data_IF_935900320828
#
_entry.id   IF_935900320828
#
_cell.length_a   1.000
_cell.length_b   1.000
_cell.length_c   1.000
_cell.angle_alpha   90.00
_cell.angle_beta   90.00
_cell.angle_gamma   90.00
#
_symmetry.space_group_name_H-M   'P 1'
#
loop_
_entity.id
_entity.type
_entity.pdbx_description
1 polymer ?
#
# COMPACT_ATOMS: atom_id res chain seq x y z
N UNK A 1 -22.04 23.06 0.44
CA UNK A 1 -22.43 21.65 -0.27
C UNK A 1 -22.08 22.09 -1.51
N UNK A 2 -21.46 21.03 -2.00
CA UNK A 2 -20.65 20.59 -3.17
C UNK A 2 -21.21 20.40 -4.23
N UNK A 3 -21.11 21.00 -5.62
CA UNK A 3 -22.06 20.30 -6.70
C UNK A 3 -21.70 19.16 -6.90
N UNK A 4 -22.54 18.34 -7.85
CA UNK A 4 -22.53 16.84 -7.71
C UNK A 4 -21.68 16.86 -8.96
N UNK A 5 -21.38 15.43 -8.95
CA UNK A 5 -20.04 15.27 -9.73
C UNK A 5 -20.51 14.70 -11.37
N UNK A 6 -22.11 14.56 -11.22
CA UNK A 6 -22.85 14.69 -12.57
C UNK A 6 -23.89 15.13 -12.19
N UNK A 7 -24.58 16.05 -13.36
CA UNK A 7 -25.67 16.90 -13.39
C UNK A 7 -26.19 16.59 -14.79
N UNK A 8 -27.55 17.24 -14.91
CA UNK A 8 -28.28 17.39 -16.09
C UNK A 8 -28.04 16.09 -17.00
N UNK A 9 -27.34 16.54 -18.74
CA UNK A 9 -27.83 15.12 -19.41
C UNK A 9 -27.36 14.03 -19.04
N UNK A 10 -25.85 14.43 -18.26
CA UNK A 10 -24.83 12.45 -17.89
C UNK A 10 -25.98 12.23 -16.88
N UNK A 11 -26.51 12.64 -16.15
CA UNK A 11 -27.61 12.10 -15.09
C UNK A 11 -28.71 11.33 -15.68
N UNK A 12 -29.74 12.12 -16.11
CA UNK A 12 -30.85 11.00 -17.03
C UNK A 12 -30.00 10.36 -18.21
N UNK A 13 -29.17 10.49 -18.63
CA UNK A 13 -28.60 9.14 -19.49
C UNK A 13 -27.91 7.91 -18.77
N UNK A 14 -27.26 8.07 -17.76
CA UNK A 14 -27.48 7.04 -16.59
C UNK A 14 -28.16 6.41 -15.95
N UNK A 15 -29.33 7.06 -15.69
CA UNK A 15 -30.78 6.75 -15.01
C UNK A 15 -31.58 6.18 -16.20
N UNK A 16 -31.09 6.26 -17.59
CA UNK A 16 -31.98 6.10 -18.85
C UNK A 16 -31.35 4.39 -18.73
N UNK A 17 -30.01 3.96 -19.02
CA UNK A 17 -29.58 2.52 -19.09
C UNK A 17 -29.70 1.99 -18.11
N UNK A 18 -29.66 2.92 -16.77
CA UNK A 18 -30.05 1.84 -15.29
C UNK A 18 -31.70 0.99 -15.81
N UNK A 19 -32.62 1.99 -15.70
CA UNK A 19 -33.92 1.54 -16.39
C UNK A 19 -34.06 0.07 -17.51
N UNK A 20 -33.15 0.27 -18.74
CA UNK A 20 -32.70 -0.58 -19.24
C UNK A 20 -32.28 -1.70 -18.87
N UNK A 21 -31.18 -1.98 -18.03
CA UNK A 21 -30.25 -3.05 -17.40
C UNK A 21 -31.75 -3.58 -16.55
N UNK A 22 -32.33 -3.08 -15.87
CA UNK A 22 -33.78 -3.38 -14.66
C UNK A 22 -34.40 -4.11 -15.79
N UNK A 23 -34.66 -3.67 -16.46
CA UNK A 23 -35.55 -4.59 -17.61
C UNK A 23 -35.29 -5.52 -18.52
N UNK A 24 -33.90 -5.72 -19.38
CA UNK A 24 -33.54 -7.00 -19.53
C UNK A 24 -32.60 -8.04 -18.77
N UNK A 25 -32.05 -7.29 -18.00
CA UNK A 25 -31.67 -8.07 -17.05
C UNK A 25 -30.15 -9.26 -17.88
N UNK A 26 -28.92 -8.45 -18.63
CA UNK A 26 -28.25 -8.95 -19.14
C UNK A 26 -27.75 -10.46 -18.39
N UNK A 27 -27.66 -11.48 -19.13
CA UNK A 27 -27.04 -12.51 -19.04
C UNK A 27 -25.41 -12.21 -18.42
N UNK A 28 -24.91 -11.49 -19.18
CA UNK A 28 -23.66 -11.00 -18.83
C UNK A 28 -23.00 -9.52 -18.16
N UNK A 29 -23.64 -9.36 -16.98
CA UNK A 29 -23.03 -8.16 -16.44
C UNK A 29 -21.74 -7.42 -16.80
N UNK A 30 -20.75 -7.96 -16.72
CA UNK A 30 -19.54 -7.51 -16.87
C UNK A 30 -19.35 -7.30 -18.68
N UNK A 31 -20.01 -7.37 -19.15
CA UNK A 31 -20.35 -6.93 -20.63
C UNK A 31 -21.26 -5.91 -20.88
N UNK A 32 -22.17 -5.76 -19.95
CA UNK A 32 -23.15 -4.79 -20.28
C UNK A 32 -22.52 -3.27 -19.59
N UNK A 33 -22.14 -3.21 -18.52
CA UNK A 33 -21.00 -2.62 -17.71
C UNK A 33 -20.05 -2.04 -18.86
N UNK A 34 -19.24 -2.79 -19.19
CA UNK A 34 -18.07 -2.38 -20.10
C UNK A 34 -18.72 -1.62 -21.12
N UNK A 35 -19.82 -2.00 -22.01
CA UNK A 35 -20.51 -1.59 -23.27
C UNK A 35 -20.69 -0.79 -22.52
N UNK A 36 -21.75 0.13 -21.13
CA UNK A 36 -21.86 1.27 -20.98
C UNK A 36 -21.24 2.56 -20.28
N UNK A 37 -20.02 1.83 -20.04
CA UNK A 37 -18.85 3.05 -19.58
C UNK A 37 -17.71 3.32 -20.87
N UNK A 38 -18.08 2.66 -21.68
CA UNK A 38 -17.65 2.90 -23.58
C UNK A 38 -18.02 3.75 -24.02
N UNK A 39 -20.04 3.52 -24.26
CA UNK A 39 -20.70 4.25 -24.74
C UNK A 39 -20.70 5.82 -23.82
N UNK A 40 -20.30 5.83 -22.27
CA UNK A 40 -20.35 6.70 -21.75
C UNK A 40 -19.41 7.61 -21.78
N UNK A 41 -18.15 7.61 -22.05
CA UNK A 41 -16.78 7.93 -22.20
C UNK A 41 -16.91 8.15 -24.07
N UNK A 42 -17.76 7.59 -24.58
CA UNK A 42 -17.96 8.65 -26.14
C UNK A 42 -18.63 9.48 -26.14
N UNK A 43 -19.62 9.63 -25.23
CA UNK A 43 -20.45 10.75 -25.33
C UNK A 43 -20.61 12.07 -24.23
N UNK A 44 -19.32 11.79 -23.13
CA UNK A 44 -19.26 12.48 -22.48
C UNK A 44 -17.42 12.31 -21.81
N UNK A 45 -16.38 12.80 -23.31
CA UNK A 45 -15.18 12.98 -23.31
C UNK A 45 -14.26 13.80 -21.92
N UNK A 46 -13.48 13.53 -21.52
CA UNK A 46 -12.84 13.93 -20.29
C UNK A 46 -12.35 15.24 -20.79
N UNK A 47 -12.19 15.61 -21.83
CA UNK A 47 -11.84 16.56 -22.36
C UNK A 47 -12.61 17.87 -22.42
N UNK A 48 -14.24 17.77 -22.06
CA UNK A 48 -15.40 18.40 -22.26
C UNK A 48 -15.39 19.19 -20.52
N UNK A 49 -14.54 18.68 -19.67
CA UNK A 49 -14.21 19.44 -18.45
C UNK A 49 -16.08 19.21 -17.96
N UNK A 50 -15.99 20.38 -17.13
CA UNK A 50 -17.53 20.77 -16.73
C UNK A 50 -18.46 21.34 -17.41
N UNK A 51 -18.11 20.83 -18.79
CA UNK A 51 -19.36 21.95 -19.56
C UNK A 51 -20.43 20.54 -20.18
N UNK A 52 -21.62 20.70 -20.01
CA UNK A 52 -22.55 20.09 -20.53
C UNK A 52 -22.77 20.30 -21.82
N UNK A 53 -22.72 18.77 -22.88
CA UNK A 53 -22.48 18.80 -24.46
C UNK A 53 -23.96 18.66 -24.38
N UNK A 54 -24.17 19.64 -25.72
CA UNK A 54 -25.35 19.74 -26.38
C UNK A 54 -25.94 18.50 -26.74
N UNK A 55 -27.38 18.60 -26.56
CA UNK A 55 -28.27 17.30 -27.13
C UNK A 55 -27.55 16.74 -28.62
N UNK A 56 -27.78 17.75 -29.57
CA UNK A 56 -27.12 17.71 -30.68
C UNK A 56 -25.76 16.68 -31.32
N UNK A 57 -25.14 17.05 -29.86
CA UNK A 57 -23.41 16.53 -29.87
C UNK A 57 -23.80 15.20 -29.59
N UNK A 58 -24.86 14.55 -28.41
CA UNK A 58 -25.18 13.26 -28.20
C UNK A 58 -25.71 12.22 -28.74
N UNK A 59 -26.61 13.03 -29.74
CA UNK A 59 -27.29 12.41 -30.41
C UNK A 59 -26.75 12.25 -32.35
N UNK A 60 -25.17 12.67 -31.90
CA UNK A 60 -24.28 12.29 -33.47
C UNK A 60 -23.13 11.61 -32.79
N UNK A 61 -23.03 11.34 -31.74
CA UNK A 61 -22.71 9.76 -31.34
C UNK A 61 -23.04 8.38 -31.89
N UNK A 62 -22.10 7.81 -32.97
CA UNK A 62 -22.80 6.45 -33.26
C UNK A 62 -22.44 5.78 -32.26
N UNK A 63 -22.90 4.59 -31.52
CA UNK A 63 -22.58 3.83 -30.57
C UNK A 63 -22.10 2.26 -30.78
N UNK A 64 -22.75 2.25 -32.26
CA UNK A 64 -22.30 1.16 -32.86
C UNK A 64 -21.01 0.66 -33.39
N UNK A 65 -20.43 1.89 -33.63
CA UNK A 65 -18.82 1.61 -34.28
C UNK A 65 -18.15 1.35 -32.87
N UNK A 66 -17.87 0.13 -32.71
CA UNK A 66 -16.65 -0.60 -31.68
C UNK A 66 -15.26 0.04 -32.62
N UNK A 67 -14.47 1.41 -31.25
CA UNK A 67 -13.51 1.82 -31.65
C UNK A 67 -12.32 0.60 -32.10
N UNK A 68 -11.50 0.59 -33.15
CA UNK A 68 -10.35 -0.16 -33.24
C UNK A 68 -10.04 0.36 -32.20
N UNK A 69 -9.75 -0.99 -31.13
CA UNK A 69 -8.53 -1.01 -30.18
C UNK A 69 -7.31 -0.59 -30.85
N UNK A 70 -6.50 0.51 -30.10
CA UNK A 70 -5.40 0.99 -30.47
C UNK A 70 -4.49 -0.57 -29.99
N UNK A 71 -3.32 -0.92 -30.84
CA UNK A 71 -2.16 -2.15 -30.03
C UNK A 71 -2.10 -1.88 -29.17
N UNK A 72 -1.96 -2.67 -28.15
CA UNK A 72 -1.51 -2.58 -26.55
C UNK A 72 -0.16 -1.65 -26.87
N UNK A 73 -0.13 -1.21 -26.07
CA UNK A 73 1.27 0.14 -26.22
C UNK A 73 2.50 -1.08 -25.97
N UNK A 74 3.47 -0.83 -26.59
CA UNK A 74 4.71 -1.55 -26.91
C UNK A 74 5.16 -2.02 -25.74
N UNK A 75 5.95 -3.30 -25.21
CA UNK A 75 6.65 -4.01 -24.01
C UNK A 75 7.22 -2.56 -23.29
N UNK A 76 7.90 -1.63 -24.30
CA UNK A 76 8.81 -0.89 -23.58
C UNK A 76 7.91 0.35 -22.44
N UNK A 77 6.87 0.07 -22.79
CA UNK A 77 5.45 0.86 -21.53
C UNK A 77 5.66 0.19 -20.32
N UNK A 78 5.78 -1.00 -20.26
CA UNK A 78 5.52 -2.26 -19.23
C UNK A 78 6.94 -1.96 -18.54
N UNK A 79 8.00 -1.92 -18.84
CA UNK A 79 9.46 -1.83 -18.35
C UNK A 79 9.46 -0.52 -18.20
N UNK A 80 9.02 0.29 -18.27
CA UNK A 80 8.68 1.94 -17.70
C UNK A 80 7.91 1.95 -16.73
N UNK A 81 6.67 1.22 -16.25
CA UNK A 81 5.89 1.18 -15.41
C UNK A 81 6.50 0.34 -15.02
N UNK A 82 7.80 -0.46 -14.41
CA UNK A 82 7.97 -1.38 -14.05
C UNK A 82 9.45 -0.89 -12.86
N UNK A 83 10.14 0.05 -13.90
CA UNK A 83 11.01 1.14 -13.38
C UNK A 83 10.77 2.39 -12.43
N UNK A 84 9.71 2.98 -13.59
CA UNK A 84 8.95 4.00 -13.03
C UNK A 84 8.87 3.70 -11.22
N UNK A 85 7.97 3.01 -10.71
CA UNK A 85 7.53 2.43 -9.25
C UNK A 85 8.48 2.44 -8.29
N UNK A 86 9.21 1.55 -8.34
CA UNK A 86 10.64 1.21 -7.54
C UNK A 86 11.30 2.70 -7.29
N UNK A 87 11.09 3.53 -8.88
CA UNK A 87 12.29 4.86 -8.01
C UNK A 87 10.85 6.07 -7.23
N UNK A 88 9.68 5.82 -7.55
CA UNK A 88 8.92 6.85 -7.11
C UNK A 88 8.36 6.60 -5.23
N UNK A 89 8.24 5.02 -5.25
CA UNK A 89 8.44 4.53 -3.60
C UNK A 89 9.61 5.10 -3.06
N UNK A 90 10.92 5.02 -3.98
CA UNK A 90 12.01 4.93 -3.01
C UNK A 90 12.46 6.68 -2.13
N UNK A 91 11.32 7.61 -3.10
CA UNK A 91 11.25 8.87 -2.99
C UNK A 91 10.43 9.13 -2.14
N UNK A 92 9.14 8.22 -1.54
CA UNK A 92 8.09 8.75 -0.64
C UNK A 92 8.41 8.14 0.38
N UNK A 93 9.78 6.74 0.14
CA UNK A 93 9.78 6.29 1.54
C UNK A 93 10.84 7.46 2.33
N UNK A 94 11.48 8.13 1.50
CA UNK A 94 12.20 9.39 2.58
C UNK A 94 11.87 9.66 3.87
N UNK A 95 10.40 9.44 3.53
CA UNK A 95 9.83 9.56 5.02
C UNK A 95 9.59 8.72 5.51
N UNK A 96 11.00 8.85 6.75
CA UNK A 96 11.38 7.48 7.70
C UNK A 96 10.56 5.99 7.72
N UNK A 97 11.55 5.53 7.77
CA UNK A 97 10.79 3.96 7.19
C UNK A 97 9.62 3.39 7.98
N UNK A 98 8.50 2.87 7.45
CA UNK A 98 7.19 2.72 7.72
C UNK A 98 7.52 1.82 9.53
N UNK A 99 6.61 2.32 10.59
CA UNK A 99 7.42 2.02 11.46
C UNK A 99 6.77 0.35 11.34
N UNK A 100 7.01 -0.78 12.33
CA UNK A 100 7.23 -2.02 11.66
C UNK A 100 5.81 -2.99 11.89
N UNK A 101 5.02 -2.01 13.07
CA UNK A 101 3.49 -2.12 13.20
C UNK A 101 2.56 -1.72 11.49
N UNK A 102 3.31 -1.07 10.94
CA UNK A 102 2.80 -1.03 9.42
C UNK A 102 3.40 -2.10 8.09
N UNK A 103 3.98 -2.86 8.73
CA UNK A 103 4.53 -4.52 7.56
C UNK A 103 3.52 -5.21 7.33
N UNK A 104 2.30 -4.95 7.68
CA UNK A 104 1.04 -6.30 7.37
C UNK A 104 0.27 -4.77 6.49
N UNK A 105 0.87 -3.73 6.09
CA UNK A 105 0.46 -3.07 5.45
C UNK A 105 -0.36 -3.63 3.79
N UNK A 106 -1.80 -3.45 3.88
CA UNK A 106 -1.95 -3.85 2.00
C UNK A 106 -1.78 -3.90 1.14
N UNK A 107 -0.32 -2.34 1.43
CA UNK A 107 0.22 -2.00 0.17
C UNK A 107 1.33 -2.71 -0.14
N UNK A 108 1.90 -3.50 1.22
CA UNK A 108 3.32 -4.50 0.48
C UNK A 108 2.80 -5.84 0.01
N UNK A 109 1.40 -6.52 0.37
CA UNK A 109 0.96 -7.48 -0.10
C UNK A 109 0.44 -7.08 -1.85
N UNK A 110 0.06 -5.84 -2.29
CA UNK A 110 -0.23 -5.39 -3.67
C UNK A 110 0.71 -5.60 -4.01
N UNK A 111 2.15 -5.07 -3.20
CA UNK A 111 3.09 -4.69 -4.65
C UNK A 111 3.70 -5.98 -4.91
N UNK A 112 3.81 -6.95 -3.75
CA UNK A 112 4.68 -8.14 -4.07
C UNK A 112 3.62 -8.73 -5.21
N UNK A 113 1.79 -8.54 -4.98
CA UNK A 113 1.42 -9.15 -6.24
C UNK A 113 1.58 -8.57 -7.50
N UNK A 114 1.46 -7.13 -7.43
CA UNK A 114 1.73 -6.40 -8.55
C UNK A 114 3.07 -6.73 -9.18
N UNK A 115 4.09 -6.34 -8.83
CA UNK A 115 5.56 -7.19 -8.93
C UNK A 115 5.84 -8.53 -9.50
N UNK A 116 5.28 -9.61 -9.28
CA UNK A 116 5.12 -11.26 -8.65
C UNK A 116 6.02 -11.26 -8.29
N UNK A 117 6.53 -10.72 -6.85
CA UNK A 117 7.17 -10.73 -6.64
C UNK A 117 6.83 -12.06 -5.22
N UNK A 118 7.46 -13.19 -4.47
CA UNK A 118 7.15 -13.96 -3.58
C UNK A 118 6.50 -13.11 -1.89
N UNK A 119 5.80 -13.39 -1.52
CA UNK A 119 5.87 -12.43 -0.53
C UNK A 119 6.52 -13.16 0.88
N UNK A 120 7.29 -12.52 1.32
CA UNK A 120 8.43 -12.64 2.66
C UNK A 120 8.05 -13.18 3.72
N UNK A 121 8.94 -15.01 3.63
CA UNK A 121 8.01 -15.12 5.38
C UNK A 121 8.65 -13.99 6.35
N UNK A 122 7.85 -13.66 7.46
CA UNK A 122 8.19 -13.08 8.72
C UNK A 122 9.72 -13.97 9.30
N UNK A 123 10.77 -13.36 10.07
CA UNK A 123 11.53 -13.53 10.65
C UNK A 123 11.49 -13.19 12.38
N UNK A 124 11.66 -14.27 12.57
CA UNK A 124 11.34 -14.52 14.46
C UNK A 124 12.29 -12.86 14.99
N UNK A 125 12.36 -12.34 15.55
CA UNK A 125 13.03 -11.11 16.39
C UNK A 125 13.75 -12.22 17.40
N UNK A 126 14.54 -11.39 18.03
CA UNK A 126 15.90 -12.41 19.01
C UNK A 126 14.92 -11.14 19.97
N UNK A 127 15.18 -11.94 21.37
CA UNK A 127 14.45 -11.35 22.47
C UNK A 127 15.00 -10.30 22.86
N UNK A 128 16.24 -10.09 22.61
CA UNK A 128 16.71 -8.74 23.05
C UNK A 128 16.10 -7.21 22.44
N UNK A 129 16.07 -7.57 20.96
CA UNK A 129 15.33 -6.64 19.73
C UNK A 129 13.57 -6.69 20.56
N UNK A 130 13.06 -7.94 21.23
CA UNK A 130 12.08 -7.44 21.61
C UNK A 130 11.60 -6.53 22.77
N UNK A 131 12.69 -6.92 24.25
CA UNK A 131 12.54 -5.98 25.17
C UNK A 131 13.06 -5.11 24.61
N UNK A 132 14.05 -4.31 23.66
CA UNK A 132 14.03 -2.97 23.17
C UNK A 132 13.12 -2.43 22.86
N UNK A 133 12.49 -2.60 22.10
CA UNK A 133 11.26 -2.27 21.43
C UNK A 133 9.75 -1.78 22.48
N UNK A 134 9.82 -2.72 23.81
CA UNK A 134 9.22 -2.17 24.85
C UNK A 134 9.88 -1.23 25.50
N UNK A 135 11.15 -1.09 25.67
CA UNK A 135 11.68 -0.20 27.04
C UNK A 135 12.77 0.74 26.21
N UNK A 136 11.66 1.99 25.18
CA UNK A 136 12.69 2.72 24.43
C UNK A 136 13.13 3.72 25.55
N UNK A 137 12.50 4.30 26.16
CA UNK A 137 13.12 5.01 27.36
C UNK A 137 14.57 4.67 28.33
N UNK A 138 14.26 3.12 28.79
CA UNK A 138 15.10 2.69 29.62
C UNK A 138 16.65 2.89 28.48
N UNK A 139 16.27 2.54 27.17
CA UNK A 139 17.76 1.70 26.21
C UNK A 139 18.12 3.87 26.23
N UNK A 140 16.98 4.53 26.16
CA UNK A 140 18.02 6.07 25.28
C UNK A 140 18.25 6.69 26.68
N UNK A 141 17.84 6.11 27.82
CA UNK A 141 18.82 6.54 28.99
C UNK A 141 19.92 6.00 28.86
N UNK A 142 19.98 4.70 29.17
CA UNK A 142 21.97 3.97 29.20
C UNK A 142 22.46 4.46 27.98
N UNK A 143 22.05 4.86 26.55
CA UNK A 143 22.89 5.56 25.46
C UNK A 143 22.88 7.47 26.25
N UNK A 144 22.40 7.91 27.20
CA UNK A 144 22.79 9.08 26.93
C UNK A 144 23.89 9.07 28.51
N UNK A 145 23.73 7.57 29.57
CA UNK A 145 25.00 7.75 30.19
C UNK A 145 26.18 7.37 29.55
N UNK A 146 26.01 6.55 28.31
CA UNK A 146 27.03 6.04 27.63
C UNK A 146 27.85 7.16 26.98
N UNK A 147 27.62 8.46 26.50
CA UNK A 147 27.47 9.66 26.19
C UNK A 147 28.50 10.41 27.13
N UNK A 148 28.28 10.23 28.75
CA UNK A 148 29.10 11.20 29.88
C UNK A 148 30.42 10.42 29.80
N UNK A 149 30.73 9.48 29.15
CA UNK A 149 32.43 9.16 28.71
C UNK A 149 33.19 10.53 28.53
N UNK A 150 34.19 10.03 28.99
CA UNK A 150 35.41 11.66 28.94
C UNK A 150 34.94 11.69 27.43
N UNK A 151 34.93 13.32 27.29
CA UNK A 151 34.60 14.11 25.95
C UNK A 151 35.77 13.28 24.83
N UNK A 152 35.51 13.24 23.75
CA UNK A 152 36.57 12.57 23.07
C UNK A 152 36.55 13.79 22.39
N UNK A 153 37.88 14.11 21.82
CA UNK A 153 38.22 15.78 21.42
C UNK A 153 37.37 16.13 20.53
N UNK A 154 37.23 17.55 20.59
CA UNK A 154 36.48 18.28 20.15
C UNK A 154 36.76 18.39 18.06
N UNK A 155 36.45 17.79 17.52
CA UNK A 155 36.53 17.45 15.72
C UNK A 155 36.27 16.16 14.77
N UNK A 156 35.82 15.23 16.08
CA UNK A 156 35.40 14.28 15.09
C UNK A 156 34.10 13.99 15.36
N UNK A 157 33.35 14.30 13.89
CA UNK A 157 31.77 14.25 13.57
C UNK A 157 31.71 12.42 14.17
N UNK A 158 31.13 12.07 15.06
CA UNK A 158 30.47 10.68 14.82
C UNK A 158 29.82 10.57 13.75
N UNK A 159 30.18 9.45 12.76
CA UNK A 159 29.28 8.89 11.96
C UNK A 159 28.29 8.15 12.09
N UNK A 160 27.38 8.31 11.57
CA UNK A 160 26.34 7.18 11.51
C UNK A 160 26.28 6.00 11.77
N UNK A 161 27.05 5.32 11.20
CA UNK A 161 27.67 3.92 11.95
C UNK A 161 27.92 4.35 13.40
N UNK A 162 28.20 4.94 14.02
CA UNK A 162 28.76 5.06 15.38
C UNK A 162 27.13 4.74 16.16
N UNK A 163 26.39 5.37 15.87
CA UNK A 163 25.56 5.65 16.57
C UNK A 163 24.31 4.57 16.33
N UNK A 164 24.45 3.59 15.23
CA UNK A 164 23.72 2.49 15.52
C UNK A 164 24.11 1.60 16.02
N UNK A 165 25.85 1.22 16.05
CA UNK A 165 26.70 0.41 16.77
C UNK A 165 26.45 0.98 18.55
N UNK A 166 25.91 2.08 19.25
CA UNK A 166 26.13 2.98 20.14
C UNK A 166 24.76 1.97 20.87
N UNK A 167 23.30 2.12 20.28
CA UNK A 167 22.30 1.99 19.96
C UNK A 167 21.81 -0.28 20.60
N UNK A 168 23.06 -0.70 19.90
CA UNK A 168 22.85 -2.10 20.03
C UNK A 168 24.02 -2.47 21.01
N UNK A 169 24.51 -1.62 21.37
CA UNK A 169 25.43 -1.89 22.47
C UNK A 169 24.56 -1.71 23.91
N UNK A 170 23.87 -0.44 23.90
CA UNK A 170 23.25 -0.38 24.88
C UNK A 170 21.79 -1.43 25.21
N UNK A 171 21.15 -1.54 23.98
CA UNK A 171 20.58 -3.22 23.89
C UNK A 171 20.97 -4.21 24.60
N UNK A 172 22.16 -4.46 24.16
CA UNK A 172 22.78 -5.57 24.61
C UNK A 172 22.86 -5.88 26.49
N UNK A 173 23.36 -4.51 26.37
CA UNK A 173 23.94 -3.76 27.93
C UNK A 173 22.64 -4.10 28.73
N UNK A 174 21.29 -3.46 28.43
CA UNK A 174 20.57 -3.68 29.41
C UNK A 174 19.77 -4.80 29.41
N UNK A 175 19.57 -5.66 28.19
CA UNK A 175 19.08 -6.97 28.07
C UNK A 175 20.10 -7.92 28.68
N UNK A 176 21.13 -7.50 28.91
CA UNK A 176 22.05 -8.66 29.68
C UNK A 176 21.88 -8.52 31.60
N UNK A 177 21.88 -6.86 31.73
CA UNK A 177 21.09 -6.77 33.10
C UNK A 177 20.16 -7.53 33.87
N UNK A 178 19.18 -8.16 32.68
CA UNK A 178 17.77 -8.66 33.59
C UNK A 178 18.60 -9.80 33.88
N UNK A 179 17.07 -10.42 34.88
CA UNK A 179 17.73 -11.48 35.31
C UNK A 179 17.12 -13.33 34.55
N UNK A 180 17.51 -14.36 34.72
CA UNK A 180 17.31 -15.28 33.55
C UNK A 180 16.08 -14.96 33.93
N UNK A 181 15.24 -15.59 34.74
CA UNK A 181 13.62 -15.37 34.26
C UNK A 181 12.97 -14.14 33.57
N UNK A 182 13.20 -13.25 34.43
CA UNK A 182 12.79 -12.30 32.48
C UNK A 182 13.24 -12.39 31.64
N UNK A 183 14.75 -12.90 31.36
CA UNK A 183 15.05 -13.03 29.70
C UNK A 183 14.19 -14.17 29.33
N UNK A 184 13.92 -15.19 29.84
CA UNK A 184 13.12 -16.37 29.52
C UNK A 184 11.85 -15.50 28.82
N UNK A 185 10.96 -14.64 29.84
CA UNK A 185 10.19 -14.20 29.58
C UNK A 185 9.89 -13.38 28.26
N UNK A 186 11.06 -12.80 27.73
CA UNK A 186 10.88 -12.23 26.81
C UNK A 186 11.22 -13.37 25.22
N UNK A 187 12.35 -13.90 25.87
CA UNK A 187 12.27 -15.04 25.13
C UNK A 187 10.61 -16.09 24.14
N UNK A 188 9.92 -16.68 25.36
CA UNK A 188 8.57 -16.77 25.06
C UNK A 188 7.35 -15.42 24.64
N UNK A 189 7.58 -14.90 24.92
CA UNK A 189 6.68 -13.39 24.70
C UNK A 189 7.86 -13.05 22.68
N UNK A 190 9.03 -13.26 22.44
CA UNK A 190 9.53 -13.24 20.93
C UNK A 190 8.88 -14.43 20.06
N UNK A 191 9.16 -15.69 20.90
CA UNK A 191 8.18 -16.51 20.33
C UNK A 191 6.86 -16.66 19.83
N UNK A 192 6.46 -16.25 20.59
CA UNK A 192 4.64 -15.91 20.96
C UNK A 192 4.13 -14.79 19.47
N UNK A 193 4.88 -13.49 19.47
CA UNK A 193 4.67 -12.67 18.04
C UNK A 193 5.22 -13.21 17.06
N UNK A 194 6.34 -14.06 17.08
CA UNK A 194 6.77 -14.82 15.68
C UNK A 194 5.50 -16.10 15.10
N UNK A 195 5.06 -16.62 16.16
CA UNK A 195 3.89 -16.95 15.58
C UNK A 195 2.61 -16.20 14.93
N UNK A 196 2.23 -15.12 15.76
CA UNK A 196 1.12 -14.56 15.31
C UNK A 196 1.35 -14.04 14.20
N UNK A 197 2.82 -13.48 13.82
CA UNK A 197 3.14 -12.66 12.86
C UNK A 197 3.43 -13.56 11.84
N UNK A 198 3.38 -15.27 11.80
CA UNK A 198 3.50 -16.25 10.77
C UNK A 198 2.02 -16.50 10.61
N UNK A 199 1.21 -16.84 11.79
CA UNK A 199 0.22 -16.81 10.75
C UNK A 199 -0.59 -15.66 10.00
N UNK A 200 -0.23 -14.66 10.69
CA UNK A 200 -1.02 -13.60 9.24
C UNK A 200 -0.30 -13.61 8.31
N UNK A 201 0.81 -13.46 8.21
CA UNK A 201 1.34 -14.19 6.78
C UNK A 201 0.91 -15.36 5.92
N UNK A 202 0.56 -16.31 7.03
CA UNK A 202 -0.27 -17.48 6.08
C UNK A 202 -1.57 -17.23 5.80
N UNK A 203 -2.19 -16.52 6.44
CA UNK A 203 -3.99 -15.87 6.22
C UNK A 203 -3.83 -15.26 5.31
N UNK A 204 -2.54 -14.09 5.11
CA UNK A 204 -2.81 -12.82 3.77
C UNK A 204 -2.12 -13.50 2.61
N UNK A 205 -1.16 -14.96 2.32
CA UNK A 205 -0.83 -15.56 1.72
C UNK A 205 -1.84 -16.60 1.15
N UNK A 206 -2.61 -17.38 1.85
CA UNK A 206 -3.70 -18.14 0.90
C UNK A 206 -5.10 -17.15 1.10
N UNK A 207 -5.43 -16.24 1.42
CA UNK A 207 -6.42 -15.28 1.16
C UNK A 207 -6.16 -14.86 -0.43
N UNK A 208 -6.74 -15.23 -1.20
CA UNK A 208 -7.11 -14.57 -2.41
C UNK A 208 -7.81 -13.50 -2.34
N UNK A 209 -6.87 -12.25 -2.90
CA UNK A 209 -7.22 -11.00 -2.40
C UNK A 209 -8.77 -11.19 -3.60
N UNK A 210 -9.79 -10.81 -2.97
CA UNK A 210 -11.21 -10.55 -3.02
C UNK A 210 -11.07 -9.73 -4.64
N UNK A 211 -11.15 -10.32 -5.84
CA UNK A 211 -11.33 -9.78 -7.38
C UNK A 211 -12.70 -9.54 -7.29
N UNK A 212 -14.09 -9.55 -6.09
CA UNK A 212 -15.40 -9.09 -6.35
C UNK A 212 -14.82 -7.87 -6.69
N UNK A 213 -16.01 -7.16 -7.84
CA UNK A 213 -16.28 -5.79 -7.99
C UNK A 213 -16.67 -5.36 -7.17
N UNK A 214 -17.80 -5.96 -5.51
CA UNK A 214 -17.86 -4.87 -4.59
C UNK A 214 -16.64 -4.97 -3.39
N UNK A 215 -15.50 -5.49 -3.79
CA UNK A 215 -14.57 -5.02 -2.47
C UNK A 215 -13.92 -3.51 -3.10
N UNK A 216 -13.55 -3.79 -4.53
CA UNK A 216 -13.30 -2.12 -5.23
C UNK A 216 -14.22 -1.32 -4.92
N UNK A 217 -15.45 -1.29 -4.58
CA UNK A 217 -16.38 0.34 -4.08
C UNK A 217 -15.91 0.99 -2.83
N UNK A 218 -15.72 0.49 -1.51
CA UNK A 218 -15.53 1.08 -0.46
C UNK A 218 -13.98 1.92 -0.50
#
# INVERSE_FOLDING_TARGET
MGKPAFSGLCEAWLKEKLTKYMLVKPVDCNAFVADTIRCFLKRFPVSLGDNEPTEESLNSVDNSVTEREDPAPEKKVADQITHWLPYHLSKTSKSKAPRKDECNSYSEAMRTRIMGLPLTKPQKLPAHLVWAHANKDLIDALRADSKSAPEQPAGQSQSANTAASNYQAAVKAGFNALTEEEKAEWEERAEEDAKLAHSDWKKSSEDEADTSPEACQN
#
